data_IF_701040179350
#
_entry.id   IF_701040179350
#
_cell.length_a   1.000
_cell.length_b   1.000
_cell.length_c   1.000
_cell.angle_alpha   90.00
_cell.angle_beta   90.00
_cell.angle_gamma   90.00
#
_symmetry.space_group_name_H-M   'P 1'
#
loop_
_entity.id
_entity.type
_entity.pdbx_description
1 polymer ?
#
# COMPACT_ATOMS: atom_id res chain seq x y z
N UNK A 1 27.93 -1.46 -13.11
CA UNK A 1 27.68 -0.76 -11.31
C UNK A 1 26.47 0.61 -11.52
N UNK A 2 26.03 1.34 -11.84
CA UNK A 2 24.91 2.25 -11.81
C UNK A 2 23.79 1.80 -11.77
N UNK A 3 23.60 0.39 -12.28
CA UNK A 3 22.53 -0.35 -12.57
C UNK A 3 21.69 -0.89 -10.87
N UNK A 4 23.14 -1.20 -10.18
CA UNK A 4 22.43 -1.68 -9.16
C UNK A 4 22.23 -0.78 -8.14
N UNK A 5 22.54 0.91 -7.71
CA UNK A 5 22.46 1.21 -7.00
C UNK A 5 20.78 1.26 -6.53
N UNK A 6 19.74 1.67 -8.20
CA UNK A 6 18.02 1.51 -7.61
C UNK A 6 17.99 0.88 -7.29
N UNK A 7 18.55 -0.76 -7.45
CA UNK A 7 18.01 -2.33 -7.22
C UNK A 7 18.36 -2.43 -5.81
N UNK A 8 19.21 -2.16 -4.88
CA UNK A 8 19.81 -1.75 -3.69
C UNK A 8 18.60 -0.97 -2.62
N UNK A 9 18.13 0.10 -2.92
CA UNK A 9 17.35 0.91 -2.82
C UNK A 9 15.91 -0.11 -2.49
N UNK A 10 15.47 -0.48 -3.87
CA UNK A 10 14.30 -1.54 -3.90
C UNK A 10 14.38 -2.64 -3.12
N UNK A 11 15.90 -3.45 -2.31
CA UNK A 11 15.73 -4.24 -1.69
C UNK A 11 15.76 -3.64 -0.01
N UNK A 12 15.96 -2.68 0.43
CA UNK A 12 15.81 -1.39 1.41
C UNK A 12 13.98 -1.45 1.39
N UNK A 13 13.64 -1.64 0.44
CA UNK A 13 12.09 -1.37 0.53
C UNK A 13 11.55 -2.78 0.72
N UNK A 14 11.42 -3.64 0.39
CA UNK A 14 11.54 -5.33 0.91
C UNK A 14 12.51 -5.22 2.14
N UNK A 15 13.12 -4.81 2.69
CA UNK A 15 14.02 -5.08 4.27
C UNK A 15 12.64 -4.24 5.47
N UNK A 16 12.03 -3.15 4.51
CA UNK A 16 11.67 -2.34 5.14
C UNK A 16 10.19 -3.51 5.52
N UNK A 17 9.28 -3.96 4.90
CA UNK A 17 8.23 -4.32 4.48
C UNK A 17 8.30 -5.94 5.21
N UNK A 18 9.42 -6.24 5.16
CA UNK A 18 9.63 -7.37 6.02
C UNK A 18 9.46 -7.32 7.54
N UNK A 19 10.39 -6.29 7.57
CA UNK A 19 10.03 -5.71 9.47
C UNK A 19 9.36 -5.30 10.04
N UNK A 20 8.21 -5.02 8.74
CA UNK A 20 6.73 -4.37 9.65
C UNK A 20 5.89 -5.50 9.26
N UNK A 21 6.25 -6.80 8.88
CA UNK A 21 5.42 -8.05 8.97
C UNK A 21 6.16 -8.37 10.62
N UNK A 22 7.13 -8.96 10.96
CA UNK A 22 8.17 -9.10 12.36
C UNK A 22 7.58 -8.34 13.30
N UNK A 23 7.53 -7.05 12.97
CA UNK A 23 6.56 -6.21 13.91
C UNK A 23 5.72 -6.32 14.29
N UNK A 24 4.38 -6.36 13.30
CA UNK A 24 2.96 -6.62 13.06
C UNK A 24 2.87 -7.70 13.90
N UNK A 25 3.63 -8.92 13.86
CA UNK A 25 3.39 -10.21 14.57
C UNK A 25 3.38 -10.29 16.27
N UNK A 26 4.56 -8.64 16.85
CA UNK A 26 4.22 -8.83 17.95
C UNK A 26 3.28 -7.82 18.63
N UNK A 27 2.53 -7.13 17.83
CA UNK A 27 1.47 -6.27 18.36
C UNK A 27 1.43 -4.93 18.35
N UNK A 28 2.95 -4.76 17.55
CA UNK A 28 3.33 -3.05 17.58
C UNK A 28 2.89 -2.33 16.51
N UNK A 29 1.36 -2.27 16.16
CA UNK A 29 1.05 -1.76 15.18
C UNK A 29 1.81 -0.51 15.13
N UNK A 30 1.82 0.79 15.63
CA UNK A 30 2.92 1.89 15.52
C UNK A 30 4.04 1.41 14.62
N UNK A 31 5.20 0.92 15.31
CA UNK A 31 6.36 0.67 14.45
C UNK A 31 6.15 -0.19 13.00
N UNK A 32 5.31 -1.05 12.95
CA UNK A 32 4.48 -2.04 11.24
C UNK A 32 4.38 -0.65 11.29
N UNK A 33 3.48 0.39 11.38
CA UNK A 33 3.04 1.63 10.42
C UNK A 33 4.12 1.91 9.68
N UNK A 34 4.99 2.61 10.86
CA UNK A 34 6.53 3.27 10.56
C UNK A 34 7.21 2.74 9.52
N UNK A 35 7.07 1.48 9.63
CA UNK A 35 7.96 0.80 8.88
C UNK A 35 7.52 0.41 7.48
N UNK A 36 6.26 0.51 7.12
CA UNK A 36 5.24 0.43 6.03
C UNK A 36 5.99 1.53 4.97
N UNK A 37 5.71 2.65 6.07
CA UNK A 37 5.65 4.53 5.33
C UNK A 37 7.02 4.25 4.93
N UNK A 38 8.57 4.20 5.75
CA UNK A 38 9.53 4.12 5.59
C UNK A 38 9.83 2.75 4.04
N UNK A 39 9.08 1.98 4.06
CA UNK A 39 9.57 1.13 3.01
C UNK A 39 8.55 2.17 1.22
N UNK A 40 7.65 2.77 1.69
CA UNK A 40 7.05 3.72 0.62
C UNK A 40 8.17 4.81 0.57
N UNK A 41 9.10 5.74 1.26
CA UNK A 41 10.09 6.48 0.78
C UNK A 41 11.03 5.58 0.02
N UNK A 42 11.44 4.38 0.23
CA UNK A 42 12.13 3.61 -0.41
C UNK A 42 11.88 3.14 -2.17
N UNK A 43 10.73 3.24 -1.96
CA UNK A 43 9.98 2.88 -3.24
C UNK A 43 10.19 3.90 -4.04
N UNK A 44 9.82 5.21 -3.17
CA UNK A 44 9.67 6.63 -4.49
C UNK A 44 11.20 6.82 -5.01
N UNK A 45 12.29 6.39 -3.88
CA UNK A 45 13.67 6.91 -4.11
C UNK A 45 14.38 5.89 -5.10
N UNK A 46 13.99 4.75 -5.29
CA UNK A 46 14.73 4.10 -6.12
C UNK A 46 14.20 4.33 -7.23
N UNK A 47 13.15 4.86 -7.85
CA UNK A 47 12.28 5.20 -8.90
C UNK A 47 12.79 6.81 -9.58
N UNK A 48 12.81 7.32 -8.56
CA UNK A 48 13.84 8.59 -8.47
C UNK A 48 15.18 8.60 -8.93
N UNK A 49 15.81 7.23 -8.19
CA UNK A 49 17.77 7.64 -8.52
C UNK A 49 17.37 6.52 -9.69
N UNK A 50 16.79 5.45 -10.41
CA UNK A 50 16.56 4.99 -11.40
C UNK A 50 16.36 6.22 -12.85
N UNK A 51 15.41 7.47 -12.85
CA UNK A 51 15.55 8.18 -13.78
C UNK A 51 16.54 9.11 -13.51
N UNK A 52 16.83 10.06 -12.44
CA UNK A 52 18.24 10.27 -12.16
C UNK A 52 19.86 9.69 -12.57
N UNK A 53 19.81 8.70 -12.57
CA UNK A 53 20.96 8.15 -13.66
C UNK A 53 20.70 7.14 -14.87
N UNK A 54 19.27 7.72 -15.29
CA UNK A 54 18.90 7.39 -16.74
C UNK A 54 19.43 5.80 -17.07
N UNK A 55 19.28 4.79 -15.78
CA UNK A 55 18.73 3.54 -15.62
C UNK A 55 17.71 2.81 -15.78
N UNK A 56 17.67 1.55 -16.78
CA UNK A 56 16.75 1.00 -16.68
C UNK A 56 16.67 -0.86 -16.68
N UNK A 57 16.35 -1.02 -16.15
CA UNK A 57 16.51 -2.79 -15.56
C UNK A 57 15.27 -3.64 -15.79
N UNK A 58 15.09 -4.76 -16.80
CA UNK A 58 14.36 -5.70 -16.41
C UNK A 58 13.98 -6.41 -15.21
N UNK A 59 15.41 -6.57 -15.18
CA UNK A 59 15.14 -7.13 -13.14
C UNK A 59 14.99 -6.43 -11.88
N UNK A 60 15.32 -4.89 -12.11
CA UNK A 60 14.82 -3.97 -11.39
C UNK A 60 13.26 -3.49 -11.22
N UNK A 61 12.81 -3.75 -12.67
CA UNK A 61 11.33 -3.64 -12.52
C UNK A 61 10.38 -4.87 -11.97
N UNK A 62 10.95 -5.86 -12.05
CA UNK A 62 10.21 -6.85 -11.81
C UNK A 62 10.59 -6.95 -9.82
N UNK A 63 11.58 -7.23 -9.69
CA UNK A 63 12.66 -6.45 -8.07
C UNK A 63 11.30 -5.53 -7.69
N UNK A 64 11.24 -4.14 -7.87
CA UNK A 64 10.42 -3.34 -7.46
C UNK A 64 8.89 -3.53 -7.42
N UNK A 65 7.72 -4.68 -8.00
CA UNK A 65 6.93 -4.67 -7.92
C UNK A 65 6.96 -6.28 -6.64
N UNK A 66 8.10 -7.37 -7.01
CA UNK A 66 8.01 -8.06 -5.74
C UNK A 66 8.31 -7.41 -4.24
N UNK A 67 9.20 -6.45 -4.32
CA UNK A 67 9.30 -5.64 -3.01
C UNK A 67 7.64 -5.40 -2.79
N UNK A 68 6.84 -4.64 -3.56
CA UNK A 68 5.73 -3.91 -3.36
C UNK A 68 4.75 -4.60 -2.89
N UNK A 69 4.87 -6.15 -3.57
CA UNK A 69 3.44 -7.00 -3.24
C UNK A 69 3.99 -7.31 -1.48
N UNK A 70 5.37 -7.38 -1.00
CA UNK A 70 5.41 -7.62 0.49
C UNK A 70 5.23 -6.70 0.90
N UNK A 71 5.51 -5.28 0.77
CA UNK A 71 5.46 -3.96 1.45
C UNK A 71 4.16 -3.42 1.69
N UNK A 72 3.81 -3.55 0.34
CA UNK A 72 2.05 -2.61 0.44
C UNK A 72 1.12 -3.54 0.02
N UNK A 73 1.19 -4.91 0.05
CA UNK A 73 0.23 -5.72 -0.31
C UNK A 73 -0.07 -6.86 1.27
N UNK A 74 1.37 -7.44 1.89
CA UNK A 74 1.44 -8.32 2.34
C UNK A 74 1.74 -7.96 4.23
N UNK A 75 2.52 -7.12 4.48
CA UNK A 75 2.70 -6.37 5.58
C UNK A 75 1.59 -5.62 6.16
N UNK A 76 0.42 -4.62 5.56
CA UNK A 76 -0.73 -4.32 5.74
C UNK A 76 -1.81 -5.69 5.65
N UNK A 77 -1.64 -6.79 4.86
CA UNK A 77 -2.58 -7.67 5.71
C UNK A 77 -2.52 -8.78 6.81
N UNK A 78 -0.95 -8.53 7.24
CA UNK A 78 -1.09 -9.06 8.42
C UNK A 78 -0.68 -7.99 9.01
N UNK A 79 -0.59 -6.76 9.63
CA UNK A 79 -1.51 -5.83 10.07
C UNK A 79 -2.76 -6.14 10.46
N UNK A 80 -3.69 -6.34 9.86
CA UNK A 80 -5.02 -6.94 9.63
C UNK A 80 -5.19 -7.99 10.28
N UNK A 81 -4.37 -8.86 9.92
CA UNK A 81 -4.79 -10.03 10.69
C UNK A 81 -4.62 -10.02 11.92
N UNK A 82 -3.48 -9.47 12.97
CA UNK A 82 -3.28 -8.87 14.23
C UNK A 82 -4.12 -8.28 14.89
N UNK A 83 -4.69 -7.24 14.07
CA UNK A 83 -6.03 -6.37 14.50
C UNK A 83 -7.18 -7.07 14.45
N UNK A 84 -7.74 -7.87 13.86
CA UNK A 84 -8.57 -9.09 13.78
C UNK A 84 -8.62 -9.38 14.68
N UNK A 85 -7.19 -10.31 15.84
CA UNK A 85 -7.04 -10.77 16.95
C UNK A 85 -7.11 -10.33 17.97
N UNK A 86 -7.20 -9.35 18.01
CA UNK A 86 -7.30 -7.70 19.26
C UNK A 86 -8.64 -7.76 19.17
N UNK A 87 -9.37 -7.61 17.85
CA UNK A 87 -10.70 -6.91 18.26
C UNK A 87 -11.81 -8.45 18.73
N UNK A 88 -11.53 -9.69 17.99
CA UNK A 88 -11.76 -11.00 18.02
C UNK A 88 -11.78 -11.72 19.39
N UNK A 89 -11.01 -11.39 20.49
CA UNK A 89 -10.88 -11.95 21.56
C UNK A 89 -12.06 -11.08 22.79
N UNK A 90 -12.57 -10.34 22.06
CA UNK A 90 -13.98 -10.00 22.93
C UNK A 90 -15.12 -9.98 22.90
N UNK A 91 -15.54 -10.50 21.34
CA UNK A 91 -16.58 -10.87 21.03
C UNK A 91 -17.26 -11.74 20.38
N UNK A 92 -16.98 -12.83 20.00
CA UNK A 92 -17.37 -14.12 19.42
C UNK A 92 -16.75 -15.90 19.50
N UNK A 93 -17.78 -17.16 19.26
CA UNK A 93 -17.35 -18.50 19.19
C UNK A 93 -15.95 -18.15 18.44
N UNK A 94 -15.12 -19.12 18.80
CA UNK A 94 -14.14 -19.55 18.40
C UNK A 94 -13.77 -19.72 17.14
N UNK A 95 -14.86 -20.61 16.50
CA UNK A 95 -14.57 -21.15 15.30
C UNK A 95 -15.04 -20.13 14.05
N UNK A 96 -15.94 -19.50 14.11
CA UNK A 96 -16.10 -18.55 13.24
C UNK A 96 -15.25 -17.75 12.69
N UNK A 97 -14.59 -17.01 14.14
CA UNK A 97 -13.70 -15.68 13.95
C UNK A 97 -12.40 -15.92 13.02
N UNK A 98 -12.13 -17.63 12.77
CA UNK A 98 -10.81 -17.98 12.57
C UNK A 98 -10.99 -18.15 11.25
N UNK A 99 -11.99 -18.28 10.05
CA UNK A 99 -12.12 -17.90 8.63
C UNK A 99 -12.24 -16.84 8.07
N UNK A 100 -12.69 -15.89 8.87
CA UNK A 100 -12.91 -14.30 8.01
C UNK A 100 -11.50 -13.53 8.18
N UNK A 101 -10.77 -14.11 9.48
CA UNK A 101 -9.90 -13.41 10.40
C UNK A 101 -8.51 -13.62 8.93
N UNK A 102 -8.57 -15.00 8.54
CA UNK A 102 -7.71 -15.43 7.34
C UNK A 102 -7.89 -14.78 6.09
N UNK A 103 -9.29 -14.84 5.57
CA UNK A 103 -10.03 -14.21 4.50
C UNK A 103 -9.86 -13.39 3.93
N UNK A 104 -9.95 -12.00 4.66
CA UNK A 104 -10.01 -10.74 4.16
C UNK A 104 -8.81 -10.47 4.07
N UNK A 105 -7.81 -10.42 5.30
CA UNK A 105 -6.49 -10.21 4.69
C UNK A 105 -5.44 -10.77 3.61
N UNK A 106 -5.64 -11.78 3.44
CA UNK A 106 -5.51 -12.60 2.72
C UNK A 106 -6.31 -11.91 1.24
N UNK A 107 -7.35 -11.84 0.96
CA UNK A 107 -8.08 -11.41 -0.46
C UNK A 107 -7.43 -10.15 -0.35
N UNK A 108 -7.26 -8.85 0.51
CA UNK A 108 -6.42 -7.82 0.29
C UNK A 108 -5.13 -8.15 -0.41
N UNK A 109 -4.33 -9.34 0.15
CA UNK A 109 -2.47 -9.43 -0.29
C UNK A 109 -3.14 -9.77 -1.71
N UNK A 110 -3.89 -10.64 -2.29
CA UNK A 110 -4.00 -10.97 -3.28
C UNK A 110 -4.34 -10.12 -4.34
N UNK A 111 -5.41 -9.18 -3.90
CA UNK A 111 -5.90 -8.44 -5.14
C UNK A 111 -4.65 -7.38 -5.14
N UNK A 112 -3.69 -7.02 -4.44
CA UNK A 112 -2.50 -6.15 -4.25
C UNK A 112 -1.68 -6.62 -4.84
N UNK A 113 -1.19 -8.17 -5.31
CA UNK A 113 -0.26 -8.69 -6.28
C UNK A 113 -1.27 -8.48 -7.56
N UNK A 114 -2.40 -8.62 -7.83
CA UNK A 114 -3.21 -8.75 -9.03
C UNK A 114 -3.17 -7.61 -9.83
N UNK A 115 -3.38 -6.65 -9.00
CA UNK A 115 -3.31 -5.01 -9.37
C UNK A 115 -1.66 -4.72 -9.51
N UNK A 116 -0.73 -5.41 -8.97
CA UNK A 116 0.52 -4.75 -9.40
C UNK A 116 1.03 -5.63 -10.68
N UNK A 117 0.44 -7.56 -10.92
CA UNK A 117 0.88 -7.89 -12.29
C UNK A 117 -0.30 -7.03 -13.31
N UNK A 118 -1.48 -6.66 -13.29
CA UNK A 118 -2.25 -5.78 -14.02
C UNK A 118 -1.38 -4.51 -14.60
N UNK A 119 -0.88 -4.00 -13.98
CA UNK A 119 -0.25 -2.45 -14.22
C UNK A 119 1.27 -3.00 -14.98
N UNK A 120 1.93 -4.02 -15.04
CA UNK A 120 2.97 -4.01 -15.35
C UNK A 120 2.86 -4.18 -16.56
N UNK A 121 1.95 -4.96 -17.13
CA UNK A 121 1.81 -5.57 -18.56
C UNK A 121 0.76 -4.77 -19.22
N UNK A 122 -0.06 -3.02 -18.45
CA UNK A 122 -0.68 -2.44 -19.54
C UNK A 122 -0.02 -1.62 -19.71
N UNK A 123 0.26 -1.26 -21.26
CA UNK A 123 1.11 -0.54 -21.82
C UNK A 123 -0.21 0.96 -21.95
N UNK A 124 -1.30 0.87 -21.81
CA UNK A 124 -2.16 1.87 -21.26
C UNK A 124 -2.08 3.16 -20.50
N UNK A 125 -0.96 2.87 -19.57
CA UNK A 125 -0.67 3.97 -18.49
C UNK A 125 0.16 4.52 -18.58
N UNK A 126 0.29 5.09 -19.32
CA UNK A 126 1.35 6.51 -19.66
C UNK A 126 0.79 7.33 -19.33
N UNK A 127 -0.47 8.35 -19.13
CA UNK A 127 -1.03 9.33 -18.28
C UNK A 127 -1.57 9.14 -17.42
N UNK A 128 -2.72 8.22 -17.52
CA UNK A 128 -3.62 8.38 -16.16
C UNK A 128 -3.26 7.57 -15.58
N UNK A 129 -2.99 7.23 -14.51
CA UNK A 129 -3.25 5.88 -13.30
C UNK A 129 -5.03 5.56 -13.04
N UNK A 130 -5.63 4.27 -13.43
CA UNK A 130 -6.37 3.33 -13.45
C UNK A 130 -6.33 3.03 -12.25
N UNK A 131 -7.42 2.46 -11.61
CA UNK A 131 -7.91 1.84 -10.25
C UNK A 131 -6.91 2.66 -9.02
N UNK A 132 -6.99 2.24 -7.87
CA UNK A 132 -6.26 2.62 -6.70
C UNK A 132 -4.87 2.21 -6.84
N UNK A 133 -3.82 2.84 -6.49
CA UNK A 133 -2.45 2.55 -6.36
C UNK A 133 -2.17 1.64 -5.21
N UNK A 134 -1.25 0.39 -5.24
CA UNK A 134 -1.13 0.03 -3.96
C UNK A 134 -0.70 0.68 -2.28
N UNK A 135 0.30 1.69 -2.90
CA UNK A 135 0.63 2.13 -1.45
C UNK A 135 -0.41 2.57 -0.50
N UNK A 136 -1.32 3.72 -1.43
CA UNK A 136 -2.46 4.61 -1.11
C UNK A 136 -3.02 3.68 -0.52
N UNK A 137 -3.89 1.92 -0.95
CA UNK A 137 -4.84 1.64 -0.31
C UNK A 137 -3.65 0.50 1.14
N UNK A 138 -3.08 0.74 1.39
CA UNK A 138 -1.70 0.20 2.59
C UNK A 138 -2.03 1.47 3.36
N UNK A 139 -1.92 2.39 3.22
CA UNK A 139 -1.61 3.48 3.50
C UNK A 139 -2.91 3.69 4.71
N UNK A 140 -4.28 3.43 3.99
CA UNK A 140 -5.46 3.52 4.70
C UNK A 140 -5.80 1.84 5.28
N UNK A 141 -5.07 0.91 5.21
CA UNK A 141 -5.35 -0.28 6.41
C UNK A 141 -4.55 -0.36 7.32
N UNK A 142 -3.06 0.62 7.47
CA UNK A 142 -1.97 0.33 8.63
C UNK A 142 -2.96 1.93 9.47
N UNK A 143 -3.48 2.48 8.75
CA UNK A 143 -4.21 3.67 9.82
C UNK A 143 -4.83 2.67 10.90
N UNK A 144 -6.13 2.40 10.47
CA UNK A 144 -7.30 1.35 10.92
C UNK A 144 -6.87 1.38 12.53
N UNK A 145 -5.73 0.50 12.90
CA UNK A 145 -5.62 0.43 14.34
C UNK A 145 -5.90 1.71 14.99
N UNK A 146 -5.21 2.77 14.83
CA UNK A 146 -5.00 3.59 15.71
C UNK A 146 -6.70 4.75 16.07
N UNK A 147 -7.37 4.18 15.23
CA UNK A 147 -8.77 4.42 15.13
C UNK A 147 -9.81 3.84 16.22
N UNK A 148 -10.20 4.16 17.48
CA UNK A 148 -10.87 3.07 18.27
C UNK A 148 -12.41 2.51 18.05
N UNK A 149 -12.59 3.62 17.08
CA UNK A 149 -14.14 3.23 16.38
C UNK A 149 -13.78 1.70 15.93
N UNK A 150 -12.43 1.07 15.22
CA UNK A 150 -12.36 -0.14 14.70
C UNK A 150 -12.28 -1.28 15.48
N UNK A 151 -11.85 -1.07 16.57
CA UNK A 151 -11.39 -1.75 17.72
C UNK A 151 -12.99 -3.01 17.81
N UNK A 152 -14.36 -2.14 17.60
CA UNK A 152 -15.14 -2.84 17.81
C UNK A 152 -15.71 -3.09 17.21
N UNK A 153 -15.56 -3.13 15.47
CA UNK A 153 -16.38 -3.48 14.56
C UNK A 153 -15.59 -4.25 12.96
N UNK A 154 -15.71 -5.40 13.18
CA UNK A 154 -15.19 -5.98 12.25
C UNK A 154 -15.86 -6.28 10.77
N UNK A 155 -17.34 -5.33 10.46
CA UNK A 155 -17.89 -5.45 9.64
C UNK A 155 -17.12 -4.59 9.24
N UNK A 156 -16.94 -3.22 9.91
CA UNK A 156 -16.71 -2.01 9.33
C UNK A 156 -14.89 -2.39 8.56
N UNK A 157 -14.80 -2.92 9.16
CA UNK A 157 -12.97 -3.44 8.15
C UNK A 157 -12.99 -4.06 7.46
N UNK A 158 -13.75 -4.92 7.42
CA UNK A 158 -14.02 -6.13 6.19
C UNK A 158 -14.69 -5.50 5.05
N UNK A 159 -15.59 -3.85 5.85
CA UNK A 159 -16.05 -3.57 4.23
C UNK A 159 -14.95 -2.54 3.77
N UNK A 160 -14.18 -1.98 4.72
CA UNK A 160 -13.06 -1.27 3.96
C UNK A 160 -12.42 -1.92 2.95
N UNK A 161 -11.70 -3.30 3.50
CA UNK A 161 -10.87 -4.35 2.28
C UNK A 161 -11.50 -4.32 1.30
N UNK A 162 -12.69 -4.68 1.48
CA UNK A 162 -13.44 -5.51 0.18
C UNK A 162 -14.01 -4.24 -0.87
N UNK A 163 -13.49 -3.09 -0.18
CA UNK A 163 -14.08 -1.36 -0.84
C UNK A 163 -12.72 -1.13 -1.42
N UNK A 164 -11.04 -1.68 -0.70
CA UNK A 164 -10.34 -1.33 -1.31
C UNK A 164 -9.66 -2.35 -2.76
N UNK A 165 -10.16 -3.37 -2.45
CA UNK A 165 -9.49 -4.93 -3.13
C UNK A 165 -10.14 -4.30 -5.02
N UNK A 166 -11.69 -3.90 -4.47
CA UNK A 166 -12.40 -3.38 -5.53
C UNK A 166 -12.22 -2.01 -6.28
N UNK A 167 -11.55 -0.87 -5.26
CA UNK A 167 -10.70 -0.13 -6.17
C UNK A 167 -9.46 -0.09 -6.72
N UNK A 168 -8.81 -1.32 -6.25
CA UNK A 168 -7.24 -1.26 -6.56
C UNK A 168 -7.53 -2.01 -8.54
N UNK A 169 -8.58 -2.58 -8.64
CA UNK A 169 -8.76 -3.50 -9.85
C UNK A 169 -9.68 -2.48 -10.84
N UNK A 170 -10.11 -1.93 -10.00
CA UNK A 170 -11.26 -0.44 -10.98
C UNK A 170 -10.65 0.12 -12.07
N UNK A 171 -11.58 0.40 -13.11
CA UNK A 171 -10.86 0.99 -14.00
C UNK A 171 -11.15 2.51 -13.73
N UNK A 172 -11.35 2.73 -12.90
CA UNK A 172 -11.72 4.36 -12.38
C UNK A 172 -10.16 5.03 -12.76
N UNK A 173 -10.48 6.26 -13.51
CA UNK A 173 -9.59 6.92 -13.84
C UNK A 173 -8.91 8.14 -12.41
N UNK A 174 -8.29 7.86 -12.04
CA UNK A 174 -7.58 8.23 -10.27
C UNK A 174 -6.90 9.47 -10.87
N UNK A 175 -7.11 10.55 -10.30
CA UNK A 175 -6.64 12.41 -10.52
C UNK A 175 -5.22 11.94 -10.10
N UNK A 176 -4.04 11.99 -11.30
CA UNK A 176 -2.89 11.96 -11.50
C UNK A 176 -2.39 13.62 -10.72
N UNK A 177 -1.85 13.16 -9.64
CA UNK A 177 -1.37 14.64 -9.11
C UNK A 177 0.10 14.95 -9.83
N UNK A 178 0.50 14.83 -10.95
CA UNK A 178 1.23 15.07 -11.68
C UNK A 178 1.33 16.16 -12.16
N UNK A 179 1.52 17.08 -11.80
CA UNK A 179 1.64 18.54 -12.97
C UNK A 179 2.49 18.68 -14.02
N UNK A 180 1.40 19.10 -15.09
CA UNK A 180 2.25 19.06 -16.52
C UNK A 180 2.35 20.45 -16.46
N UNK A 181 2.09 21.30 -15.75
CA UNK A 181 2.30 22.88 -15.80
C UNK A 181 1.71 23.27 -13.98
N UNK A 182 2.71 24.96 -14.02
CA UNK A 182 2.55 25.06 -12.52
C UNK A 182 0.99 26.50 -12.82
N UNK A 183 0.43 26.38 -13.63
CA UNK A 183 -0.72 27.11 -13.72
C UNK A 183 -1.69 26.94 -13.11
N UNK A 184 -2.35 27.45 -12.19
CA UNK A 184 -3.39 27.43 -11.16
C UNK A 184 -4.73 27.30 -11.41
N UNK A 185 -4.68 27.82 -13.04
CA UNK A 185 -6.54 26.92 -13.45
C UNK A 185 -6.55 26.10 -13.81
N UNK A 186 -5.56 25.16 -14.24
CA UNK A 186 -5.22 23.64 -14.76
C UNK A 186 -5.03 22.89 -13.33
N UNK A 187 -4.43 23.50 -12.29
CA UNK A 187 -3.84 22.82 -11.29
C UNK A 187 -4.96 22.71 -9.98
N UNK A 188 -6.07 23.55 -9.85
CA UNK A 188 -6.40 24.29 -9.03
C UNK A 188 -6.95 22.97 -7.69
N UNK A 189 -7.80 21.92 -8.04
CA UNK A 189 -8.04 20.68 -7.22
C UNK A 189 -6.74 20.12 -6.69
N UNK A 190 -5.97 20.34 -7.33
CA UNK A 190 -4.39 19.50 -6.80
C UNK A 190 -3.44 20.66 -5.76
N UNK A 191 -3.70 21.79 -5.84
CA UNK A 191 -3.61 22.91 -4.68
C UNK A 191 -4.55 22.60 -3.48
N UNK A 192 -5.83 22.31 -3.86
CA UNK A 192 -6.91 22.45 -2.81
C UNK A 192 -6.47 20.96 -1.78
N UNK A 193 -5.97 20.09 -2.49
CA UNK A 193 -5.34 18.83 -2.52
C UNK A 193 -4.26 19.35 -1.64
N UNK A 194 -3.04 19.32 -1.84
CA UNK A 194 -2.37 19.72 -0.94
C UNK A 194 -2.16 20.54 -0.19
N UNK A 195 -3.07 21.55 -0.04
CA UNK A 195 -3.85 22.70 1.33
C UNK A 195 -3.84 21.81 2.13
N UNK A 196 -5.24 21.02 1.92
CA UNK A 196 -5.80 20.01 3.06
C UNK A 196 -4.99 19.15 3.62
N UNK A 197 -3.99 18.60 2.47
CA UNK A 197 -3.32 17.87 3.13
C UNK A 197 -2.23 18.25 4.16
N UNK A 198 -1.72 19.46 4.23
CA UNK A 198 -1.07 20.58 5.16
C UNK A 198 -1.89 20.94 6.39
N UNK A 199 -2.93 21.26 6.09
CA UNK A 199 -3.63 21.17 7.39
C UNK A 199 -4.05 20.26 8.83
N UNK A 200 -4.68 18.77 7.64
CA UNK A 200 -4.85 18.02 8.36
C UNK A 200 -3.69 17.40 9.07
#
# INVERSE_FOLDING_TARGET
MKKHIPNSITLLNLCSGIIAIIVAMKNNFELAAIMVIIASLFDFCDGLVARLLHVKSDIGKELDSLSDVVSFGVAPAIIMYQLYFHVGTFTLNKLSINIAVLLFPMLYACFAALRLAKFNIDTRQTENFRGLPTPGAAFVLISLPFFPTFEYSLILINTIIITLCYLMISNIPLFSLKFKNLKLKENIFRYILLFISIIL
#
